data_IF_825880786622
#
_entry.id   IF_825880786622
#
_cell.length_a   1.000
_cell.length_b   1.000
_cell.length_c   1.000
_cell.angle_alpha   90.00
_cell.angle_beta   90.00
_cell.angle_gamma   90.00
#
_symmetry.space_group_name_H-M   'P 1'
#
loop_
_entity.id
_entity.type
_entity.pdbx_description
1 polymer ?
#
# COMPACT_ATOMS: atom_id res chain seq x y z
N UNK A 1 -14.05 76.49 -12.97
CA UNK A 1 -12.87 75.98 -13.14
C UNK A 1 -13.24 74.23 -13.10
N UNK A 2 -12.87 74.00 -14.54
CA UNK A 2 -12.35 72.67 -14.71
C UNK A 2 -11.07 72.55 -15.29
N UNK A 3 -10.22 71.45 -14.61
CA UNK A 3 -9.08 71.34 -14.70
C UNK A 3 -9.15 69.68 -15.45
N UNK A 4 -8.08 69.52 -16.37
CA UNK A 4 -7.44 68.07 -16.23
C UNK A 4 -7.97 66.80 -17.33
N UNK A 5 -7.97 67.01 -19.05
CA UNK A 5 -6.76 65.85 -19.25
C UNK A 5 -6.47 64.96 -19.06
N UNK A 6 -6.86 63.09 -18.99
CA UNK A 6 -5.99 62.36 -18.94
C UNK A 6 -5.40 61.68 -20.01
N UNK A 7 -4.54 61.47 -20.13
CA UNK A 7 -4.03 60.70 -20.92
C UNK A 7 -3.73 59.16 -20.71
N UNK A 8 -4.12 58.22 -21.84
CA UNK A 8 -3.66 56.60 -22.29
C UNK A 8 -2.69 56.16 -20.76
N UNK A 9 -2.84 54.71 -20.66
CA UNK A 9 -2.39 53.93 -20.41
C UNK A 9 -2.58 52.49 -20.20
N UNK A 10 -2.16 51.85 -21.15
CA UNK A 10 -2.24 50.18 -21.39
C UNK A 10 -1.60 49.45 -20.29
N UNK A 11 -2.19 48.51 -19.33
CA UNK A 11 -1.89 47.60 -18.83
C UNK A 11 -2.05 46.35 -19.05
N UNK A 12 -1.36 45.49 -19.82
CA UNK A 12 -1.42 43.84 -20.09
C UNK A 12 -1.41 43.31 -19.04
N UNK A 13 -2.01 42.76 -18.26
CA UNK A 13 -2.36 41.51 -17.22
C UNK A 13 -1.68 40.18 -17.60
N UNK A 14 -0.31 39.83 -17.39
CA UNK A 14 0.46 38.86 -17.88
C UNK A 14 -0.27 37.98 -16.36
N UNK A 15 -0.69 36.98 -16.31
CA UNK A 15 -0.98 35.93 -15.45
C UNK A 15 -0.07 34.55 -15.51
N UNK A 16 1.16 34.81 -15.03
CA UNK A 16 1.97 33.65 -14.51
C UNK A 16 1.10 32.64 -14.24
N UNK A 17 1.26 31.40 -14.95
CA UNK A 17 0.25 30.28 -14.10
C UNK A 17 1.74 29.48 -13.22
N UNK A 18 1.83 29.29 -12.40
CA UNK A 18 2.76 28.76 -11.94
C UNK A 18 2.77 27.23 -11.64
N UNK A 19 3.02 26.37 -12.36
CA UNK A 19 2.54 25.13 -12.57
C UNK A 19 3.85 24.29 -12.02
N UNK A 20 3.70 23.78 -10.48
CA UNK A 20 4.16 22.96 -9.16
C UNK A 20 3.65 21.73 -9.93
N UNK A 21 4.26 20.51 -10.98
CA UNK A 21 3.78 19.49 -10.73
C UNK A 21 5.17 18.57 -11.14
N UNK A 22 6.49 18.51 -9.76
CA UNK A 22 7.49 17.84 -10.21
C UNK A 22 7.78 17.32 -9.12
N UNK A 23 7.02 15.92 -8.67
CA UNK A 23 7.24 15.07 -7.47
C UNK A 23 7.32 13.78 -7.82
N UNK A 24 6.11 13.50 -9.12
CA UNK A 24 5.74 11.54 -9.58
C UNK A 24 6.61 11.48 -10.58
N UNK A 25 7.42 11.31 -10.56
CA UNK A 25 8.44 11.08 -11.65
C UNK A 25 9.83 9.98 -11.12
N UNK A 26 9.81 9.83 -10.25
CA UNK A 26 10.84 8.99 -9.50
C UNK A 26 10.85 7.58 -8.89
N UNK A 27 9.23 7.72 -8.40
CA UNK A 27 8.63 6.67 -7.86
C UNK A 27 8.02 5.22 -8.68
N UNK A 28 7.95 5.90 -9.92
CA UNK A 28 8.08 5.12 -11.18
C UNK A 28 8.62 3.99 -11.50
N UNK A 29 10.03 4.03 -11.14
CA UNK A 29 11.10 3.04 -12.07
C UNK A 29 11.67 2.03 -10.57
N UNK A 30 11.08 2.03 -9.32
CA UNK A 30 11.72 1.01 -8.57
C UNK A 30 10.61 -0.53 -8.93
N UNK A 31 11.93 -1.51 -8.93
CA UNK A 31 11.82 -3.16 -9.20
C UNK A 31 10.66 -3.52 -8.27
N UNK A 32 9.92 -4.19 -8.56
CA UNK A 32 9.20 -4.90 -7.54
C UNK A 32 9.80 -5.67 -7.27
N UNK A 33 10.33 -5.83 -5.62
CA UNK A 33 11.13 -6.72 -4.16
C UNK A 33 10.33 -7.97 -4.19
N UNK A 34 9.15 -7.97 -4.38
CA UNK A 34 8.03 -9.45 -3.93
C UNK A 34 7.04 -9.64 -4.76
N UNK A 35 6.48 -10.93 -5.26
CA UNK A 35 5.01 -11.09 -5.36
C UNK A 35 4.35 -11.77 -4.25
N UNK A 36 3.33 -11.10 -3.45
CA UNK A 36 2.60 -10.95 -2.17
C UNK A 36 1.54 -12.23 -2.42
N UNK A 37 1.25 -13.05 -1.99
CA UNK A 37 -0.13 -14.10 -1.84
C UNK A 37 -0.52 -13.97 -0.42
N UNK A 38 -1.84 -14.47 -0.15
CA UNK A 38 -2.60 -14.53 1.19
C UNK A 38 -4.16 -15.94 1.20
N UNK A 39 -3.75 -16.74 1.77
CA UNK A 39 -4.78 -17.80 1.98
C UNK A 39 -5.52 -17.80 3.12
N UNK A 40 -6.68 -18.25 3.11
CA UNK A 40 -7.47 -18.63 4.80
C UNK A 40 -7.31 -20.01 4.63
N UNK A 41 -7.47 -20.40 6.10
CA UNK A 41 -7.88 -21.74 5.94
C UNK A 41 -9.30 -22.11 6.31
N UNK A 42 -9.88 -21.16 5.50
CA UNK A 42 -11.79 -20.99 5.15
C UNK A 42 -12.13 -19.54 5.02
N UNK A 43 -13.19 -19.74 3.85
CA UNK A 43 -13.83 -18.42 3.15
C UNK A 43 -14.91 -17.67 4.11
N UNK A 44 -15.46 -18.12 4.99
CA UNK A 44 -16.51 -18.03 6.19
C UNK A 44 -15.49 -18.16 7.08
N UNK A 45 -15.99 -16.69 7.81
CA UNK A 45 -15.61 -16.91 9.23
C UNK A 45 -16.09 -16.42 10.24
N UNK A 46 -16.62 -16.99 10.69
CA UNK A 46 -17.76 -16.03 12.29
C UNK A 46 -16.99 -15.40 13.33
N UNK A 47 -17.40 -14.64 13.33
CA UNK A 47 -17.22 -13.03 13.91
C UNK A 47 -17.06 -13.73 15.50
N UNK A 48 -15.71 -13.49 16.13
CA UNK A 48 -14.81 -13.76 17.23
C UNK A 48 -14.27 -15.25 17.19
N UNK A 49 -14.43 -16.00 15.62
CA UNK A 49 -13.59 -17.45 15.52
C UNK A 49 -12.25 -17.15 15.09
N UNK A 50 -11.05 -18.16 15.12
CA UNK A 50 -10.02 -17.67 14.95
C UNK A 50 -9.64 -18.49 13.57
N UNK A 51 -9.20 -17.74 12.76
CA UNK A 51 -8.64 -17.75 11.25
C UNK A 51 -7.14 -17.74 11.22
N UNK A 52 -6.55 -18.93 9.82
CA UNK A 52 -5.41 -18.95 9.91
C UNK A 52 -5.38 -18.24 8.36
N UNK A 53 -4.25 -17.27 8.75
CA UNK A 53 -3.91 -16.46 7.63
C UNK A 53 -2.56 -17.72 6.93
N UNK A 54 -2.36 -17.66 5.69
CA UNK A 54 -0.76 -17.86 5.05
C UNK A 54 -0.41 -17.11 4.70
N UNK A 55 0.90 -16.45 4.45
CA UNK A 55 1.18 -15.13 4.05
C UNK A 55 2.49 -16.19 3.09
N UNK A 56 2.31 -15.34 1.76
CA UNK A 56 3.83 -15.87 0.86
C UNK A 56 4.24 -14.85 0.31
N UNK A 57 5.44 -14.53 -0.07
CA UNK A 57 6.08 -13.49 -0.72
C UNK A 57 7.37 -14.51 -1.41
N UNK A 58 7.01 -14.35 -2.82
CA UNK A 58 8.15 -14.37 -3.80
C UNK A 58 8.99 -13.50 -4.43
N UNK A 59 10.48 -14.08 -4.03
CA UNK A 59 11.58 -12.65 -4.19
C UNK A 59 11.89 -13.07 -5.59
N UNK A 60 11.59 -11.96 -6.51
CA UNK A 60 12.40 -12.20 -7.70
C UNK A 60 13.61 -12.66 -7.79
N UNK A 61 14.13 -13.27 -9.09
CA UNK A 61 15.70 -13.78 -8.85
C UNK A 61 16.53 -12.43 -9.36
N UNK A 62 16.26 -11.14 -9.73
CA UNK A 62 17.01 -9.90 -9.84
C UNK A 62 16.47 -8.77 -8.67
N UNK A 63 15.68 -9.38 -7.77
CA UNK A 63 15.27 -8.36 -6.74
C UNK A 63 16.40 -7.77 -5.86
N UNK A 64 16.57 -6.35 -5.33
CA UNK A 64 17.45 -5.59 -4.68
C UNK A 64 17.69 -6.83 -3.14
N UNK A 65 18.43 -6.68 -2.50
CA UNK A 65 18.52 -7.07 -1.21
C UNK A 65 18.09 -5.83 -0.35
N UNK A 66 17.12 -6.30 0.85
CA UNK A 66 16.29 -5.53 1.51
C UNK A 66 17.38 -5.28 2.83
N UNK A 67 17.29 -3.53 2.78
CA UNK A 67 18.45 -2.78 2.87
C UNK A 67 18.06 -2.88 4.68
N UNK A 68 16.84 -3.06 5.18
CA UNK A 68 16.37 -3.21 6.54
C UNK A 68 14.98 -4.36 6.81
N UNK A 69 14.44 -4.25 8.08
CA UNK A 69 13.59 -5.15 8.08
C UNK A 69 12.04 -3.93 7.92
N UNK A 70 11.48 -4.93 7.31
CA UNK A 70 10.15 -4.20 6.79
C UNK A 70 9.13 -4.79 7.65
N UNK A 71 7.80 -3.96 7.73
CA UNK A 71 6.43 -4.59 8.51
C UNK A 71 5.92 -4.74 6.67
N UNK A 72 4.95 -6.42 7.26
CA UNK A 72 4.13 -6.63 6.54
C UNK A 72 2.77 -5.45 6.95
N UNK A 73 1.86 -4.98 6.33
CA UNK A 73 1.03 -4.44 6.65
C UNK A 73 -0.14 -5.19 6.06
N UNK A 74 -1.16 -5.21 6.61
CA UNK A 74 -2.31 -5.97 6.32
C UNK A 74 -3.80 -4.99 6.46
N UNK A 75 -4.76 -4.81 5.89
CA UNK A 75 -5.74 -4.25 5.96
C UNK A 75 -7.11 -5.15 5.30
N UNK A 76 -8.12 -5.70 6.30
CA UNK A 76 -9.09 -6.35 5.77
C UNK A 76 -10.03 -5.19 5.94
N UNK A 77 -10.46 -5.28 4.90
CA UNK A 77 -11.49 -4.28 4.46
C UNK A 77 -12.84 -4.73 3.64
N UNK A 78 -13.96 -3.95 3.65
CA UNK A 78 -14.91 -4.21 3.47
C UNK A 78 -15.14 -3.82 1.47
N UNK A 79 -16.33 -4.15 0.79
CA UNK A 79 -16.41 -4.06 -0.42
C UNK A 79 -16.32 -2.27 -0.92
N UNK A 80 -16.75 -1.52 0.01
CA UNK A 80 -16.59 0.15 0.01
C UNK A 80 -15.18 0.52 0.36
N UNK A 81 -14.48 -0.58 0.76
CA UNK A 81 -13.16 -0.10 1.39
C UNK A 81 -13.05 0.29 2.69
N UNK A 82 -13.58 0.43 3.25
CA UNK A 82 -13.74 0.42 5.31
C UNK A 82 -13.00 -0.53 6.03
N UNK A 83 -12.23 0.25 6.35
CA UNK A 83 -11.06 -0.94 7.12
C UNK A 83 -11.82 -1.70 8.54
N UNK A 84 -12.36 -3.09 7.75
CA UNK A 84 -12.93 -3.56 9.28
C UNK A 84 -12.21 -4.02 10.04
N UNK A 85 -10.18 -4.75 9.77
CA UNK A 85 -9.34 -4.75 10.71
C UNK A 85 -7.91 -5.08 10.13
N UNK A 86 -6.91 -5.17 10.81
CA UNK A 86 -5.33 -5.29 10.71
C UNK A 86 -5.20 -6.20 11.02
N UNK A 87 -3.46 -7.01 10.33
CA UNK A 87 -2.53 -8.14 11.07
C UNK A 87 -1.64 -7.43 10.63
N UNK A 88 -0.76 -6.02 10.87
CA UNK A 88 0.23 -5.67 10.68
C UNK A 88 1.36 -6.30 11.62
N UNK A 89 2.54 -6.71 11.09
CA UNK A 89 3.49 -7.74 11.83
C UNK A 89 5.02 -7.62 11.27
N UNK A 90 6.00 -7.92 12.07
CA UNK A 90 7.47 -8.11 11.37
C UNK A 90 7.06 -10.01 10.90
N UNK A 91 7.66 -10.18 9.48
CA UNK A 91 7.16 -11.69 9.64
C UNK A 91 8.59 -12.35 10.26
N UNK A 92 8.01 -13.78 10.26
CA UNK A 92 9.39 -14.62 11.33
C UNK A 92 10.66 -14.51 10.57
N UNK A 93 10.53 -14.78 9.40
CA UNK A 93 12.07 -14.55 8.80
C UNK A 93 12.17 -13.17 8.49
N UNK A 94 12.73 -12.59 8.93
CA UNK A 94 12.99 -11.15 8.31
C UNK A 94 13.47 -10.85 7.10
N UNK A 95 13.42 -9.33 6.53
CA UNK A 95 13.33 -9.25 5.26
C UNK A 95 14.66 -9.07 4.70
N UNK A 96 15.52 -8.58 5.64
CA UNK A 96 17.03 -8.61 5.81
C UNK A 96 17.66 -10.19 5.01
N UNK A 97 16.95 -10.97 5.43
CA UNK A 97 17.45 -12.57 5.04
C UNK A 97 16.53 -13.15 3.73
N UNK A 98 15.98 -11.64 3.28
CA UNK A 98 15.34 -12.61 2.23
C UNK A 98 16.14 -12.58 0.64
N UNK A 99 16.73 -13.98 -0.18
CA UNK A 99 17.46 -13.77 -0.95
C UNK A 99 16.58 -13.86 -1.77
N UNK A 100 16.89 -13.35 -3.24
CA UNK A 100 17.00 -13.42 -4.87
C UNK A 100 16.42 -14.90 -5.32
N UNK A 101 15.28 -15.13 -5.75
CA UNK A 101 14.16 -16.65 -6.10
C UNK A 101 13.98 -17.15 -4.83
N UNK A 102 13.80 -16.84 -3.97
CA UNK A 102 13.35 -17.26 -2.87
C UNK A 102 11.80 -17.26 -2.47
N UNK A 103 11.40 -18.28 -2.09
CA UNK A 103 9.91 -18.20 -1.40
C UNK A 103 10.24 -17.97 0.14
N UNK A 104 9.25 -16.98 0.50
CA UNK A 104 8.72 -17.07 2.28
C UNK A 104 7.68 -17.27 2.28
N UNK A 105 7.24 -18.41 3.49
CA UNK A 105 5.87 -18.54 3.34
C UNK A 105 5.91 -18.72 5.27
N UNK A 106 4.56 -18.39 5.65
CA UNK A 106 4.89 -18.31 7.05
C UNK A 106 2.90 -18.37 7.33
N UNK A 107 2.73 -19.27 8.54
CA UNK A 107 1.12 -18.59 9.25
C UNK A 107 1.03 -17.85 10.03
N UNK A 108 0.09 -17.31 10.36
CA UNK A 108 -0.60 -16.05 11.49
C UNK A 108 -2.02 -16.81 11.75
N UNK A 109 -2.51 -17.17 13.08
CA UNK A 109 -3.64 -17.44 13.74
C UNK A 109 -4.44 -16.03 14.29
N UNK A 110 -5.47 -15.59 13.44
CA UNK A 110 -5.91 -14.09 13.96
C UNK A 110 -7.56 -14.46 14.52
N UNK A 111 -8.09 -13.65 15.26
CA UNK A 111 -9.19 -14.19 16.08
C UNK A 111 -10.12 -12.86 15.38
N UNK A 112 -11.06 -13.16 14.54
CA UNK A 112 -12.09 -11.84 13.73
C UNK A 112 -12.46 -11.30 14.98
N UNK A 113 -12.16 -9.88 14.87
CA UNK A 113 -12.82 -8.67 15.89
C UNK A 113 -13.93 -8.68 15.55
N UNK A 114 -15.25 -8.14 16.78
CA UNK A 114 -16.42 -7.92 16.60
C UNK A 114 -16.74 -6.26 16.14
N UNK A 115 -16.93 -6.85 14.55
CA UNK A 115 -17.24 -5.66 13.46
C UNK A 115 -18.53 -5.90 13.00
N UNK A 116 -19.29 -4.93 12.97
CA UNK A 116 -20.52 -5.32 12.56
C UNK A 116 -20.82 -5.08 11.26
N UNK A 117 -19.79 -6.21 10.52
CA UNK A 117 -20.26 -6.26 9.10
C UNK A 117 -20.49 -7.57 8.81
N UNK A 118 -21.00 -7.74 7.79
CA UNK A 118 -21.39 -9.42 7.77
C UNK A 118 -21.56 -9.39 5.88
N UNK A 119 -20.50 -9.88 5.06
CA UNK A 119 -20.21 -9.73 3.64
C UNK A 119 -19.07 -10.29 3.05
N UNK A 120 -18.86 -9.93 1.23
CA UNK A 120 -17.43 -10.06 1.41
C UNK A 120 -16.60 -8.82 1.60
N UNK A 121 -15.28 -9.79 1.79
CA UNK A 121 -13.86 -8.96 2.06
C UNK A 121 -13.05 -8.82 1.56
N UNK A 122 -12.14 -7.74 1.07
CA UNK A 122 -10.71 -7.42 0.49
C UNK A 122 -9.93 -7.31 1.62
N UNK A 123 -9.14 -8.29 1.24
CA UNK A 123 -7.21 -8.13 1.75
C UNK A 123 -6.38 -7.79 0.96
N UNK A 124 -6.18 -6.36 1.47
CA UNK A 124 -4.34 -5.49 0.58
C UNK A 124 -3.67 -5.72 2.07
N UNK A 125 -2.45 -5.66 1.13
CA UNK A 125 -1.32 -5.92 1.79
C UNK A 125 -0.23 -4.80 0.95
N UNK A 126 1.15 -4.88 2.25
CA UNK A 126 2.19 -4.30 1.42
C UNK A 126 3.26 -4.39 2.63
N UNK A 127 4.62 -4.17 2.07
CA UNK A 127 5.79 -4.29 3.03
C UNK A 127 6.49 -2.91 2.96
N UNK A 128 6.43 -2.09 4.32
CA UNK A 128 6.55 -0.65 4.62
C UNK A 128 7.81 -1.02 5.93
N UNK A 129 8.61 0.44 5.85
CA UNK A 129 9.19 0.85 7.10
C UNK A 129 8.74 1.37 8.10
N UNK A 130 8.17 1.44 9.47
CA UNK A 130 7.57 2.05 10.31
C UNK A 130 8.32 3.30 10.80
N UNK A 131 9.33 3.68 10.74
CA UNK A 131 10.01 5.03 10.95
C UNK A 131 9.94 5.69 9.59
N UNK A 132 9.62 5.93 8.82
CA UNK A 132 9.61 6.69 7.41
C UNK A 132 8.73 6.14 6.97
N UNK A 133 7.67 5.69 7.06
CA UNK A 133 6.51 5.14 6.44
C UNK A 133 6.63 4.65 4.89
N UNK A 134 8.08 4.80 4.21
CA UNK A 134 8.21 3.82 3.21
C UNK A 134 7.66 2.75 2.58
N UNK A 135 7.00 2.60 2.00
CA UNK A 135 6.43 0.95 1.68
C UNK A 135 7.16 0.95 0.21
N UNK A 136 7.43 0.21 0.03
CA UNK A 136 7.70 -1.03 -1.13
C UNK A 136 6.96 -1.33 -2.28
N UNK A 137 7.46 -1.23 -3.53
CA UNK A 137 6.92 -1.89 -4.63
C UNK A 137 6.86 -3.15 -4.99
N UNK A 138 5.88 -3.55 -4.95
CA UNK A 138 5.29 -5.22 -5.08
C UNK A 138 4.86 -5.96 -6.28
N UNK A 139 4.58 -6.86 -6.53
CA UNK A 139 4.22 -7.70 -8.19
C UNK A 139 2.68 -8.17 -7.44
N UNK A 140 1.85 -7.17 -7.86
CA UNK A 140 -0.02 -7.91 -6.95
C UNK A 140 -0.62 -6.35 -8.21
N UNK A 141 -1.69 -6.51 -7.97
CA UNK A 141 -2.73 -5.44 -8.33
C UNK A 141 -2.96 -4.64 -7.22
N UNK A 142 -2.24 -3.52 -7.73
CA UNK A 142 -2.51 -1.92 -6.63
C UNK A 142 -3.82 -1.32 -6.70
N UNK A 143 -4.21 -1.37 -5.37
CA UNK A 143 -5.40 -0.59 -4.95
C UNK A 143 -5.28 0.63 -5.22
N UNK A 144 -3.58 1.03 -4.17
CA UNK A 144 -3.49 2.92 -3.75
C UNK A 144 -2.15 2.47 -3.33
N UNK A 145 -1.33 3.70 -3.66
CA UNK A 145 -0.31 3.94 -2.50
C UNK A 145 0.64 2.66 -1.92
N UNK A 146 1.19 1.83 -3.25
CA UNK A 146 1.81 0.31 -2.29
C UNK A 146 1.07 -0.24 -1.80
N UNK A 147 -0.25 -0.20 -1.82
CA UNK A 147 -0.96 -1.22 -1.02
C UNK A 147 -1.68 -2.50 -2.04
N UNK A 148 -1.44 -3.28 -2.17
CA UNK A 148 -2.44 -4.32 -3.04
C UNK A 148 -3.00 -5.92 -2.59
N UNK A 149 -3.85 -5.86 -3.45
CA UNK A 149 -5.27 -6.74 -3.17
C UNK A 149 -4.48 -8.56 -3.50
N UNK A 150 -4.65 -9.08 -2.29
CA UNK A 150 -3.94 -10.40 -2.61
C UNK A 150 -5.09 -11.19 -2.24
N UNK A 151 -6.42 -10.97 -1.75
CA UNK A 151 -7.13 -11.78 -1.94
C UNK A 151 -8.67 -11.52 -1.81
N UNK A 152 -9.83 -11.83 -2.00
CA UNK A 152 -11.11 -11.55 -1.41
C UNK A 152 -12.00 -12.72 -1.66
N UNK A 153 -12.95 -12.63 -0.13
CA UNK A 153 -13.94 -13.91 0.28
C UNK A 153 -15.16 -13.06 0.92
#
# INVERSE_FOLDING_TARGET
MPTSVRVVLCAAVMVTLVTTAACSRKQEKEPAVATPSLSLNKDRVPIGSAVTLTYKFQVPQGAPSFDKSYTVFVHVLDPEGEQMWTDDHLPPTPTTSWKPGQTIEYTRTVFVPNYPYIGPAVVRLGLYDPPTGRRLVLKAEEASRREYIVTRF
#
